data_IF_695944551611
#
_entry.id   IF_695944551611
#
_cell.length_a   1.000
_cell.length_b   1.000
_cell.length_c   1.000
_cell.angle_alpha   90.00
_cell.angle_beta   90.00
_cell.angle_gamma   90.00
#
_symmetry.space_group_name_H-M   'P 1'
#
loop_
_entity.id
_entity.type
_entity.pdbx_description
1 polymer ?
#
# COMPACT_ATOMS: atom_id res chain seq x y z
N UNK A 1 2.50 -34.32 -3.73
CA UNK A 1 1.59 -33.06 -4.07
C UNK A 1 2.47 -31.89 -4.38
N UNK A 2 3.12 -31.05 -5.36
CA UNK A 2 3.59 -30.15 -5.93
C UNK A 2 2.88 -28.79 -5.37
N UNK A 3 2.66 -28.36 -4.24
CA UNK A 3 2.12 -27.08 -3.93
C UNK A 3 2.06 -26.20 -5.25
N UNK A 4 1.29 -25.68 -6.30
CA UNK A 4 0.87 -24.54 -7.11
C UNK A 4 1.53 -23.59 -6.74
N UNK A 5 1.27 -23.29 -5.68
CA UNK A 5 1.92 -22.17 -5.17
C UNK A 5 3.68 -21.52 -5.49
N UNK A 6 4.24 -22.85 -6.11
CA UNK A 6 5.66 -23.19 -6.58
C UNK A 6 6.52 -21.76 -8.06
N UNK A 7 5.20 -21.42 -8.52
CA UNK A 7 5.06 -20.08 -9.63
C UNK A 7 5.27 -19.01 -9.60
N UNK A 8 3.97 -18.83 -8.03
CA UNK A 8 3.97 -17.38 -8.29
C UNK A 8 4.85 -16.62 -6.77
N UNK A 9 6.16 -17.14 -6.39
CA UNK A 9 7.23 -16.17 -6.37
C UNK A 9 8.04 -16.22 -7.22
N UNK A 10 8.46 -17.10 -7.92
CA UNK A 10 9.27 -16.48 -8.90
C UNK A 10 8.83 -15.39 -9.80
N UNK A 11 7.38 -15.04 -10.33
CA UNK A 11 6.94 -14.09 -10.91
C UNK A 11 6.95 -12.74 -10.27
N UNK A 12 6.61 -12.95 -8.83
CA UNK A 12 6.62 -11.99 -7.70
C UNK A 12 7.84 -11.38 -7.60
N UNK A 13 8.92 -11.82 -7.56
CA UNK A 13 10.21 -11.70 -7.37
C UNK A 13 11.12 -11.34 -8.74
N UNK A 14 10.14 -11.78 -9.88
CA UNK A 14 11.06 -11.14 -11.29
C UNK A 14 9.98 -9.35 -11.67
N UNK A 15 9.14 -9.27 -10.67
CA UNK A 15 8.13 -8.15 -11.31
C UNK A 15 8.60 -6.96 -10.11
N UNK A 16 9.08 -7.75 -8.94
CA UNK A 16 9.75 -6.84 -7.67
C UNK A 16 11.08 -6.28 -8.61
N UNK A 17 12.00 -7.50 -8.98
CA UNK A 17 13.29 -6.42 -9.77
C UNK A 17 13.23 -5.80 -10.83
N UNK A 18 12.08 -6.08 -11.62
CA UNK A 18 11.76 -5.22 -12.73
C UNK A 18 11.53 -3.87 -12.60
N UNK A 19 10.46 -3.24 -11.03
CA UNK A 19 10.11 -2.47 -10.45
C UNK A 19 11.54 -1.73 -9.54
N UNK A 20 12.69 -2.19 -8.80
CA UNK A 20 13.36 -2.14 -8.49
C UNK A 20 14.56 -1.68 -9.15
N UNK A 21 14.59 -2.62 -10.41
CA UNK A 21 15.44 -1.81 -11.30
C UNK A 21 15.12 -0.46 -12.02
N UNK A 22 13.69 0.16 -12.22
CA UNK A 22 13.36 0.60 -13.08
C UNK A 22 13.31 2.19 -12.61
N UNK A 23 13.96 2.40 -11.12
CA UNK A 23 14.09 3.10 -9.99
C UNK A 23 15.94 3.80 -10.07
N UNK A 24 16.80 3.24 -10.48
CA UNK A 24 18.00 3.09 -10.78
C UNK A 24 18.62 3.89 -11.72
N UNK A 25 19.06 5.24 -11.49
CA UNK A 25 18.93 6.21 -12.65
C UNK A 25 17.69 7.31 -13.14
N UNK A 26 16.51 7.19 -12.27
CA UNK A 26 15.46 8.34 -12.37
C UNK A 26 15.82 9.52 -11.06
N UNK A 27 16.67 10.58 -11.73
CA UNK A 27 16.58 11.90 -11.01
C UNK A 27 15.44 12.74 -11.40
N UNK A 28 14.39 12.67 -10.49
CA UNK A 28 13.30 13.70 -10.80
C UNK A 28 13.25 15.53 -11.00
N UNK A 29 13.74 15.64 -12.07
CA UNK A 29 14.02 17.30 -12.00
C UNK A 29 12.31 17.65 -11.87
N UNK A 30 12.13 18.29 -10.94
CA UNK A 30 10.65 19.21 -10.17
C UNK A 30 10.63 20.26 -11.29
N UNK A 31 9.70 20.95 -11.78
CA UNK A 31 9.75 21.98 -12.12
C UNK A 31 8.69 23.01 -11.34
N UNK A 32 9.42 24.23 -10.72
CA UNK A 32 8.74 24.99 -9.71
C UNK A 32 7.63 25.95 -10.72
N UNK A 33 6.55 25.05 -10.62
CA UNK A 33 5.43 25.68 -10.79
C UNK A 33 4.71 26.98 -10.06
N UNK A 34 4.89 28.53 -10.50
CA UNK A 34 4.48 29.78 -9.82
C UNK A 34 2.83 29.90 -10.61
N UNK A 35 2.08 28.79 -10.04
CA UNK A 35 0.75 29.77 -10.60
C UNK A 35 -0.12 30.62 -9.18
N UNK A 36 0.17 31.89 -9.75
CA UNK A 36 -0.85 32.51 -8.31
C UNK A 36 -2.41 32.49 -8.80
N UNK A 37 -2.49 32.50 -7.42
CA UNK A 37 -4.52 33.03 -7.57
C UNK A 37 -5.30 32.15 -7.55
N UNK A 38 -5.19 30.48 -7.53
CA UNK A 38 -6.42 29.84 -7.39
C UNK A 38 -6.13 28.79 -6.11
N UNK A 39 -7.47 28.67 -5.60
CA UNK A 39 -7.50 27.49 -4.34
C UNK A 39 -7.06 26.17 -4.91
N UNK A 40 -5.76 26.10 -4.69
CA UNK A 40 -4.22 25.15 -4.93
C UNK A 40 -4.83 23.64 -4.32
N UNK A 41 -5.91 22.67 -5.30
CA UNK A 41 -5.89 21.56 -4.98
C UNK A 41 -4.38 20.77 -5.35
N UNK A 42 -4.46 19.95 -4.15
CA UNK A 42 -2.73 19.78 -4.24
C UNK A 42 -2.63 18.30 -4.97
N UNK A 43 -2.32 18.42 -5.85
CA UNK A 43 -1.63 17.77 -7.01
C UNK A 43 -0.17 17.43 -6.74
N UNK A 44 0.29 16.10 -6.87
CA UNK A 44 1.24 15.56 -6.06
C UNK A 44 2.42 14.81 -6.95
N UNK A 45 3.10 15.02 -7.38
CA UNK A 45 4.02 13.55 -8.35
C UNK A 45 3.81 12.15 -7.53
N UNK A 46 3.25 11.10 -7.73
CA UNK A 46 3.55 9.91 -8.12
C UNK A 46 4.86 9.27 -7.16
N UNK A 47 5.92 9.75 -8.43
CA UNK A 47 7.42 9.30 -8.02
C UNK A 47 8.00 8.28 -6.39
N UNK A 48 7.10 9.51 -5.60
CA UNK A 48 7.83 8.77 -4.04
C UNK A 48 6.13 7.71 -3.44
N UNK A 49 5.07 7.87 -3.91
CA UNK A 49 4.20 6.69 -3.99
C UNK A 49 4.41 5.71 -4.58
N UNK A 50 5.21 5.90 -5.85
CA UNK A 50 5.46 4.20 -6.30
C UNK A 50 6.88 4.05 -6.05
N UNK A 51 7.53 4.35 -5.27
CA UNK A 51 8.66 3.94 -4.62
C UNK A 51 8.30 3.25 -3.56
N UNK A 52 7.39 3.50 -2.56
CA UNK A 52 6.98 3.35 -1.59
C UNK A 52 5.96 1.99 -1.98
N UNK A 53 4.84 2.11 -2.86
CA UNK A 53 3.92 0.97 -3.23
C UNK A 53 5.09 -0.35 -3.69
N UNK A 54 6.23 -0.34 -4.33
CA UNK A 54 7.17 -1.08 -4.96
C UNK A 54 7.97 -1.73 -3.46
N UNK A 55 8.49 -0.68 -2.99
CA UNK A 55 9.28 -1.41 -1.11
C UNK A 55 8.59 -2.33 -0.77
N UNK A 56 6.82 -1.59 -0.39
CA UNK A 56 5.70 -2.63 -0.25
C UNK A 56 5.32 -4.07 -0.92
N UNK A 57 5.19 -4.22 -2.23
CA UNK A 57 5.16 -4.96 -2.99
C UNK A 57 7.00 -6.04 -2.84
N UNK A 58 7.79 -5.74 -2.45
CA UNK A 58 9.19 -6.36 -2.37
C UNK A 58 8.96 -6.96 -0.51
N UNK A 59 8.52 -6.00 0.31
CA UNK A 59 8.67 -6.67 1.71
C UNK A 59 7.12 -7.62 1.97
N UNK A 60 6.56 -7.48 1.21
CA UNK A 60 4.98 -8.59 1.35
C UNK A 60 5.69 -9.94 0.72
N UNK A 61 6.34 -9.84 -0.36
CA UNK A 61 6.30 -10.57 -1.26
C UNK A 61 7.92 -11.78 -0.50
N UNK A 62 8.45 -11.33 0.12
CA UNK A 62 9.35 -11.29 1.34
C UNK A 62 8.72 -12.22 2.28
N UNK A 63 7.65 -11.37 2.97
CA UNK A 63 6.92 -11.94 3.91
C UNK A 63 6.15 -12.67 3.81
N UNK A 64 5.66 -13.05 2.60
CA UNK A 64 4.82 -14.44 1.96
C UNK A 64 5.86 -15.86 1.66
N UNK A 65 7.49 -15.80 1.62
CA UNK A 65 8.34 -16.54 0.94
C UNK A 65 8.63 -16.86 2.78
N UNK A 66 9.00 -16.06 3.80
CA UNK A 66 8.68 -16.31 5.03
C UNK A 66 8.00 -17.00 5.43
N UNK A 67 6.72 -16.90 5.15
CA UNK A 67 5.97 -17.90 5.53
C UNK A 67 5.83 -19.34 5.10
N UNK A 68 6.00 -19.14 3.67
CA UNK A 68 6.01 -20.19 2.85
C UNK A 68 7.40 -21.51 3.80
N UNK A 69 8.27 -20.66 4.29
CA UNK A 69 9.57 -21.50 4.68
C UNK A 69 9.24 -21.78 6.10
N UNK A 70 9.08 -20.86 7.05
CA UNK A 70 9.26 -21.10 8.34
C UNK A 70 7.62 -21.26 9.20
N UNK A 71 6.65 -20.91 8.23
CA UNK A 71 5.29 -21.73 8.49
C UNK A 71 4.96 -19.78 9.61
N UNK A 72 3.83 -19.75 9.88
CA UNK A 72 2.90 -19.00 10.71
C UNK A 72 3.91 -18.85 11.81
N UNK A 73 4.54 -18.33 12.01
CA UNK A 73 5.60 -17.92 13.85
C UNK A 73 6.38 -17.04 13.57
N UNK A 74 7.12 -17.08 15.38
CA UNK A 74 8.04 -16.16 15.68
C UNK A 74 9.39 -15.14 14.33
N UNK A 75 9.97 -16.20 13.65
CA UNK A 75 10.65 -15.58 12.68
C UNK A 75 9.78 -15.09 11.34
N UNK A 76 8.56 -15.85 11.24
CA UNK A 76 7.76 -15.11 10.18
C UNK A 76 7.27 -13.62 10.82
N UNK A 77 7.12 -12.96 11.71
CA UNK A 77 6.93 -12.10 12.42
C UNK A 77 7.99 -11.01 12.11
N UNK A 78 9.13 -11.04 12.35
CA UNK A 78 9.91 -10.87 12.36
C UNK A 78 10.57 -9.74 10.55
N UNK A 79 9.81 -10.34 9.98
CA UNK A 79 9.79 -10.07 8.30
C UNK A 79 8.49 -9.44 7.88
N UNK A 80 7.47 -10.38 8.34
CA UNK A 80 5.95 -9.33 8.58
C UNK A 80 5.81 -8.02 8.75
N UNK A 81 6.55 -7.80 9.71
CA UNK A 81 6.48 -6.24 10.56
C UNK A 81 6.56 -5.36 9.32
N UNK A 82 7.85 -5.53 8.71
CA UNK A 82 8.15 -4.39 7.53
C UNK A 82 6.99 -4.36 6.29
N UNK A 83 6.79 -5.20 6.64
CA UNK A 83 5.76 -5.45 5.47
C UNK A 83 4.53 -4.29 6.07
N UNK A 84 3.54 -4.56 7.21
CA UNK A 84 3.32 -3.67 7.87
C UNK A 84 3.52 -2.17 7.98
N UNK A 85 4.75 -2.32 8.25
CA UNK A 85 5.08 -0.90 8.44
C UNK A 85 5.45 -0.05 6.76
N UNK A 86 5.22 -0.45 5.97
CA UNK A 86 5.16 -0.15 4.56
C UNK A 86 3.86 0.41 4.17
N UNK A 87 3.12 -0.55 4.75
CA UNK A 87 1.71 -0.25 4.26
C UNK A 87 1.32 1.35 5.54
N UNK A 88 1.44 0.89 6.66
CA UNK A 88 2.04 2.40 7.52
C UNK A 88 2.89 3.79 6.81
N UNK A 89 3.34 3.49 6.28
CA UNK A 89 4.18 4.39 5.75
C UNK A 89 3.91 5.01 4.29
N UNK A 90 2.80 4.13 3.82
CA UNK A 90 2.32 4.79 2.39
C UNK A 90 0.92 5.90 2.89
N UNK A 91 0.09 5.02 4.23
CA UNK A 91 -0.84 5.81 4.77
C UNK A 91 -0.73 7.32 5.14
N UNK A 92 0.55 7.34 5.59
CA UNK A 92 1.23 8.68 6.06
C UNK A 92 1.54 9.33 5.01
N UNK A 93 2.34 9.03 4.30
CA UNK A 93 2.47 9.61 3.00
C UNK A 93 1.69 10.01 1.58
N UNK A 94 0.88 9.54 1.82
CA UNK A 94 -1.22 9.64 1.40
C UNK A 94 -1.56 10.85 2.35
N UNK A 95 -1.20 10.78 3.55
CA UNK A 95 -2.12 11.54 4.07
C UNK A 95 -1.64 12.55 4.70
N UNK A 96 -0.45 13.06 4.46
CA UNK A 96 0.88 14.00 4.52
C UNK A 96 0.68 15.24 3.04
N UNK A 97 -0.46 14.69 2.01
CA UNK A 97 -0.22 15.21 0.85
C UNK A 97 0.98 14.82 -0.25
N UNK A 98 1.32 13.90 -0.01
CA UNK A 98 2.37 12.82 -0.65
C UNK A 98 3.83 13.00 -0.28
N UNK A 99 4.22 13.74 1.03
CA UNK A 99 5.49 13.85 1.61
C UNK A 99 5.48 13.55 2.89
N UNK A 100 6.40 13.33 3.26
CA UNK A 100 6.72 13.26 4.44
C UNK A 100 7.50 14.19 5.48
N UNK A 101 7.57 14.64 5.74
CA UNK A 101 8.01 16.36 6.06
C UNK A 101 8.71 16.54 7.43
N UNK A 102 8.63 15.15 8.54
CA UNK A 102 8.83 15.53 9.67
C UNK A 102 9.77 14.59 9.99
N UNK A 103 11.09 14.82 10.19
CA UNK A 103 12.37 13.73 10.57
C UNK A 103 11.80 12.73 11.70
N UNK A 104 11.17 13.31 12.64
CA UNK A 104 11.01 12.56 13.82
C UNK A 104 9.60 11.34 13.02
N UNK A 105 9.60 11.38 12.18
CA UNK A 105 8.80 10.08 11.39
C UNK A 105 9.12 8.51 11.25
N UNK A 106 10.87 8.88 10.96
CA UNK A 106 11.20 7.71 11.17
C UNK A 106 11.54 7.35 12.23
N UNK A 107 11.68 7.39 13.85
CA UNK A 107 11.74 7.34 14.98
C UNK A 107 10.55 6.44 15.44
N UNK A 108 9.51 7.12 14.74
CA UNK A 108 8.03 6.43 15.02
C UNK A 108 7.54 5.71 14.26
N UNK A 109 9.10 5.23 13.13
CA UNK A 109 8.19 3.34 12.51
C UNK A 109 9.01 2.85 12.87
N UNK A 110 10.24 2.96 13.58
CA UNK A 110 11.66 2.16 14.78
C UNK A 110 10.66 1.82 15.36
N UNK A 111 10.13 2.49 16.48
CA UNK A 111 9.32 2.50 17.54
C UNK A 111 8.18 1.55 17.35
N UNK A 112 8.03 1.65 16.32
CA UNK A 112 6.18 1.28 15.76
C UNK A 112 6.60 -0.55 15.72
N UNK A 113 7.61 -0.74 14.57
CA UNK A 113 8.64 -2.16 14.38
C UNK A 113 9.03 -2.79 15.79
N UNK A 114 9.58 -1.91 17.01
CA UNK A 114 10.22 -2.13 17.71
C UNK A 114 8.91 -3.15 18.98
N UNK A 115 7.99 -2.25 19.23
CA UNK A 115 7.02 -2.63 19.88
C UNK A 115 5.82 -3.69 19.42
N UNK A 116 5.78 -3.75 18.33
CA UNK A 116 5.37 -4.97 17.39
C UNK A 116 6.31 -6.11 17.56
N UNK A 117 7.21 -6.23 17.52
CA UNK A 117 8.40 -7.32 17.33
C UNK A 117 7.92 -7.39 18.80
N UNK A 118 8.40 -6.46 20.09
CA UNK A 118 8.45 -7.15 21.26
C UNK A 118 7.26 -8.07 21.88
N UNK A 119 5.96 -6.98 21.69
CA UNK A 119 4.88 -7.53 22.12
C UNK A 119 4.35 -8.67 21.15
N UNK A 120 4.55 -9.09 20.04
CA UNK A 120 4.75 -10.70 19.39
C UNK A 120 5.45 -11.37 20.28
N UNK A 121 6.90 -11.07 20.34
CA UNK A 121 7.21 -12.25 21.55
C UNK A 121 6.85 -12.60 22.64
N UNK A 122 6.67 -11.57 23.72
CA UNK A 122 6.09 -12.19 24.67
C UNK A 122 4.39 -12.41 24.87
N UNK A 123 3.59 -12.32 23.51
CA UNK A 123 2.32 -12.98 23.78
C UNK A 123 2.24 -14.64 23.09
N UNK A 124 1.97 -15.06 23.85
CA UNK A 124 1.50 -16.68 23.99
C UNK A 124 0.53 -16.61 22.64
N UNK A 125 0.99 -17.63 21.69
CA UNK A 125 0.05 -18.25 20.75
C UNK A 125 -1.10 -18.85 21.37
N UNK A 126 -2.52 -18.65 20.87
CA UNK A 126 -2.75 -17.83 19.21
C UNK A 126 -2.59 -15.80 19.06
N UNK A 127 -2.44 -15.80 20.75
CA UNK A 127 -2.77 -13.81 20.74
C UNK A 127 -1.67 -13.30 19.95
N UNK A 128 -0.28 -14.07 20.08
CA UNK A 128 0.71 -12.85 18.85
C UNK A 128 0.35 -13.06 17.31
N UNK A 129 -0.30 -14.31 17.19
CA UNK A 129 -0.70 -13.68 15.67
C UNK A 129 -1.78 -13.17 15.52
N UNK A 130 -2.99 -13.17 15.85
CA UNK A 130 -4.33 -12.03 16.37
C UNK A 130 -3.70 -10.73 16.15
N UNK A 131 -2.84 -10.65 17.68
CA UNK A 131 -2.42 -8.68 17.20
C UNK A 131 -1.10 -8.77 16.24
N UNK A 132 -0.70 -9.49 15.80
CA UNK A 132 0.20 -9.13 14.08
C UNK A 132 -1.01 -8.77 13.10
N UNK A 133 -1.85 -9.79 13.14
CA UNK A 133 -2.77 -10.16 11.96
C UNK A 133 -3.41 -8.42 11.59
N UNK A 134 -4.42 -8.37 13.65
CA UNK A 134 -4.55 -7.53 13.80
C UNK A 134 -5.03 -6.11 12.84
N UNK A 135 -3.55 -5.65 13.52
CA UNK A 135 -2.94 -4.32 12.73
C UNK A 135 -2.42 -4.11 11.12
N UNK A 136 -2.35 -5.46 10.79
CA UNK A 136 -2.39 -5.62 9.32
C UNK A 136 -3.36 -5.52 8.51
N UNK A 137 -4.51 -6.32 9.09
CA UNK A 137 -5.55 -5.63 8.42
C UNK A 137 -5.96 -4.39 8.52
N UNK A 138 -5.62 -4.03 9.77
CA UNK A 138 -6.39 -2.56 9.74
C UNK A 138 -5.82 -1.81 8.85
N UNK A 139 -4.68 -1.81 8.49
CA UNK A 139 -3.66 -1.03 7.44
C UNK A 139 -4.18 -1.41 6.13
N UNK A 140 -4.69 -2.82 5.61
CA UNK A 140 -5.03 -3.34 4.66
C UNK A 140 -6.49 -2.43 4.55
N UNK A 141 -7.20 -2.66 5.34
CA UNK A 141 -8.90 -1.84 5.37
C UNK A 141 -8.45 0.07 4.63
N UNK A 142 -7.83 0.40 5.31
CA UNK A 142 -7.69 1.99 5.63
C UNK A 142 -7.09 2.14 3.96
N UNK A 143 -6.17 1.01 3.85
CA UNK A 143 -5.31 1.62 2.44
C UNK A 143 -6.49 1.49 1.09
N UNK A 144 -7.98 0.37 1.51
CA UNK A 144 -9.07 0.32 0.31
C UNK A 144 -9.61 1.51 0.36
N UNK A 145 -10.13 2.07 1.41
CA UNK A 145 -9.86 3.84 1.89
C UNK A 145 -10.33 4.88 0.61
N UNK A 146 -8.57 4.54 1.46
CA UNK A 146 -7.54 5.84 0.39
C UNK A 146 -7.27 6.04 -0.75
N UNK A 147 -7.30 4.69 -1.39
CA UNK A 147 -7.36 4.46 -2.84
C UNK A 147 -8.72 4.98 -3.58
N UNK A 148 -9.59 4.51 -2.83
CA UNK A 148 -11.15 4.97 -3.24
C UNK A 148 -10.97 6.21 -3.37
N UNK A 149 -10.74 7.06 -2.13
CA UNK A 149 -10.89 8.51 -2.14
C UNK A 149 -10.03 9.30 -3.13
N UNK A 150 -8.54 8.76 -3.15
CA UNK A 150 -7.93 9.40 -4.15
C UNK A 150 -8.54 9.16 -6.11
N UNK A 151 -8.91 8.08 -5.99
CA UNK A 151 -9.66 7.93 -7.79
C UNK A 151 -10.64 8.81 -7.78
N UNK A 152 -11.90 8.42 -7.18
CA UNK A 152 -12.58 9.68 -6.78
C UNK A 152 -12.60 11.36 -6.91
N UNK A 153 -12.01 11.43 -6.09
CA UNK A 153 -10.59 13.08 -5.96
C UNK A 153 -10.33 13.54 -7.29
N UNK A 154 -9.33 12.27 -7.53
CA UNK A 154 -9.07 12.33 -8.81
C UNK A 154 -9.85 12.53 -10.37
N UNK A 155 -11.23 11.87 -9.98
CA UNK A 155 -11.66 11.63 -11.03
C UNK A 155 -12.92 12.93 -11.45
N UNK A 156 -13.36 13.42 -9.92
CA UNK A 156 -14.10 14.82 -9.50
C UNK A 156 -13.14 16.36 -10.10
N UNK A 157 -11.79 16.27 -10.01
CA UNK A 157 -10.86 17.08 -10.25
C UNK A 157 -10.71 17.64 -12.19
N UNK A 158 -10.72 16.21 -12.16
CA UNK A 158 -10.40 16.23 -14.03
C UNK A 158 -11.67 15.83 -14.64
N UNK A 159 -13.21 15.93 -14.62
CA UNK A 159 -14.20 16.92 -15.13
C UNK A 159 -14.21 18.62 -14.99
N UNK A 160 -13.80 18.82 -14.26
CA UNK A 160 -14.08 20.28 -13.63
C UNK A 160 -12.68 21.21 -13.82
N UNK A 161 -11.58 20.83 -14.35
CA UNK A 161 -10.37 21.17 -14.93
C UNK A 161 -10.48 21.18 -16.36
N UNK A 162 -11.13 21.98 -16.88
CA UNK A 162 -11.38 21.79 -18.28
C UNK A 162 -10.45 22.60 -19.60
N UNK A 163 -9.16 22.45 -18.62
CA UNK A 163 -8.06 23.99 -19.18
C UNK A 163 -7.16 23.25 -18.97
N UNK A 164 -6.48 21.69 -18.57
CA UNK A 164 -5.65 21.01 -18.63
C UNK A 164 -5.53 19.95 -19.17
N UNK A 165 -4.62 19.81 -19.96
CA UNK A 165 -4.62 18.64 -20.87
C UNK A 165 -4.48 17.24 -20.10
N UNK A 166 -6.00 16.57 -21.08
CA UNK A 166 -6.53 15.60 -20.31
C UNK A 166 -5.62 14.83 -19.44
N UNK A 167 -5.72 14.29 -18.26
CA UNK A 167 -4.65 13.31 -17.79
C UNK A 167 -5.51 11.87 -18.59
N UNK A 168 -4.84 10.95 -18.94
CA UNK A 168 -5.62 10.77 -19.95
C UNK A 168 -5.96 8.98 -19.48
N UNK A 169 -5.48 8.97 -18.22
CA UNK A 169 -6.15 7.45 -17.40
C UNK A 169 -5.95 7.25 -15.95
N UNK A 170 -7.19 8.54 -15.48
CA UNK A 170 -7.80 8.60 -14.32
C UNK A 170 -8.21 6.63 -13.54
N UNK A 171 -8.68 6.07 -14.86
CA UNK A 171 -9.10 4.64 -14.62
C UNK A 171 -7.95 3.53 -14.26
N UNK A 172 -6.22 4.46 -14.34
CA UNK A 172 -4.79 3.65 -13.66
C UNK A 172 -4.99 3.43 -12.51
N UNK A 173 -6.00 4.02 -11.86
CA UNK A 173 -6.10 4.34 -9.98
C UNK A 173 -7.02 2.62 -10.02
N UNK A 174 -7.79 2.80 -10.66
CA UNK A 174 -8.34 1.63 -10.54
C UNK A 174 -7.29 0.09 -10.17
N UNK A 175 -6.64 -0.01 -10.51
CA UNK A 175 -5.61 -0.71 -9.99
C UNK A 175 -4.82 -0.94 -8.38
N UNK A 176 -5.06 -0.10 -8.25
CA UNK A 176 -4.69 0.58 -7.09
C UNK A 176 -5.73 -0.69 -5.59
N UNK A 177 -7.30 0.26 -6.40
CA UNK A 177 -8.03 -0.64 -5.47
C UNK A 177 -9.21 -1.99 -5.80
N UNK A 178 -8.16 -2.46 -7.02
CA UNK A 178 -8.29 -3.72 -7.17
C UNK A 178 -7.27 -4.65 -6.96
N UNK A 179 -6.25 -3.91 -6.53
CA UNK A 179 -5.29 -5.03 -6.00
C UNK A 179 -5.13 -4.92 -4.59
N UNK A 180 -5.88 -3.64 -3.99
CA UNK A 180 -6.13 -3.56 -2.48
C UNK A 180 -7.05 -4.82 -1.59
N UNK A 181 -8.06 -4.63 -2.71
CA UNK A 181 -9.19 -5.68 -2.49
C UNK A 181 -8.69 -6.92 -2.23
N UNK A 182 -8.15 -7.31 -3.71
CA UNK A 182 -7.81 -8.42 -4.22
C UNK A 182 -6.55 -9.15 -2.59
N UNK A 183 -5.89 -8.33 -2.16
CA UNK A 183 -4.98 -8.36 -0.80
C UNK A 183 -5.87 -8.86 0.37
N UNK A 184 -6.67 -7.71 0.55
CA UNK A 184 -8.17 -8.04 1.86
C UNK A 184 -8.84 -9.18 1.39
N UNK A 185 -9.15 -9.76 0.44
CA UNK A 185 -9.60 -10.82 0.14
C UNK A 185 -8.38 -11.97 0.51
N UNK A 186 -7.13 -11.80 0.09
CA UNK A 186 -6.56 -12.88 0.06
C UNK A 186 -6.32 -12.49 1.72
N UNK A 187 -6.26 -12.06 2.35
CA UNK A 187 -6.09 -11.67 3.71
C UNK A 187 -7.35 -12.08 4.51
N UNK A 188 -8.35 -12.35 4.17
CA UNK A 188 -9.66 -12.53 4.83
C UNK A 188 -9.68 -14.44 4.66
N UNK A 189 -9.40 -14.62 3.43
CA UNK A 189 -9.59 -16.42 2.92
C UNK A 189 -8.43 -16.98 3.66
N UNK A 190 -6.79 -16.68 3.81
CA UNK A 190 -6.19 -16.91 4.75
C UNK A 190 -6.60 -16.80 6.25
N UNK A 191 -7.27 -15.74 6.69
CA UNK A 191 -7.50 -15.70 8.25
C UNK A 191 -8.75 -17.07 8.22
N UNK A 192 -9.67 -17.08 7.47
CA UNK A 192 -10.77 -18.10 7.83
C UNK A 192 -10.85 -19.81 7.47
N UNK A 193 -9.96 -20.00 6.06
CA UNK A 193 -9.81 -21.12 5.63
C UNK A 193 -8.32 -21.38 5.50
N UNK A 194 -7.59 -21.03 6.14
CA UNK A 194 -5.89 -21.57 6.70
C UNK A 194 -5.46 -22.54 5.32
N UNK A 195 -5.46 -21.84 4.34
CA UNK A 195 -4.88 -22.51 3.13
C UNK A 195 -4.65 -21.57 1.89
N UNK A 196 -4.85 -20.53 1.70
CA UNK A 196 -4.82 -19.93 0.52
C UNK A 196 -4.15 -18.27 0.26
N UNK A 197 -3.21 -18.78 -0.83
CA UNK A 197 -2.25 -16.93 -0.86
C UNK A 197 -2.82 -16.68 -2.30
N UNK A 198 -3.73 -16.89 -3.36
CA UNK A 198 -4.42 -16.94 -4.23
C UNK A 198 -4.94 -15.10 -4.24
N UNK A 199 -5.29 -14.32 -3.27
CA UNK A 199 -5.23 -12.72 -3.25
C UNK A 199 -4.09 -12.12 -4.06
N UNK A 200 -2.90 -12.77 -3.44
CA UNK A 200 -1.50 -12.25 -3.80
C UNK A 200 -1.36 -12.05 -5.01
N UNK A 201 -1.46 -13.32 -5.65
CA UNK A 201 -1.35 -13.40 -7.35
C UNK A 201 -2.17 -12.61 -8.35
N UNK A 202 -3.04 -11.64 -7.62
CA UNK A 202 -3.97 -10.85 -8.40
C UNK A 202 -3.25 -9.58 -7.87
N UNK A 203 -3.51 -9.12 -6.67
CA UNK A 203 -2.91 -7.82 -6.03
C UNK A 203 -1.64 -7.35 -6.51
N UNK A 204 -0.62 -8.46 -6.54
CA UNK A 204 0.64 -7.74 -6.40
C UNK A 204 0.84 -7.70 -8.59
N UNK A 205 0.36 -8.08 -9.15
CA UNK A 205 0.46 -7.52 -10.67
C UNK A 205 -0.58 -6.34 -11.03
N UNK A 206 -1.46 -6.53 -10.33
CA UNK A 206 -2.14 -4.87 -10.64
C UNK A 206 -1.50 -3.78 -9.75
N UNK A 207 -0.70 -3.58 -8.76
CA UNK A 207 0.58 -2.79 -7.91
C UNK A 207 1.24 -2.62 -8.88
N UNK A 208 1.86 -3.47 -9.30
CA UNK A 208 3.33 -3.56 -10.40
C UNK A 208 2.67 -3.15 -11.93
N UNK A 209 1.76 -3.60 -12.19
CA UNK A 209 1.04 -2.69 -13.79
C UNK A 209 0.69 -1.40 -13.36
N UNK A 210 -0.06 -0.90 -12.38
CA UNK A 210 0.37 0.53 -11.96
C UNK A 210 1.58 1.20 -12.28
N UNK A 211 2.29 0.53 -11.64
CA UNK A 211 3.72 1.48 -10.97
C UNK A 211 3.92 1.19 -12.96
N UNK A 212 4.46 0.63 -13.91
CA UNK A 212 4.49 0.38 -15.15
C UNK A 212 3.48 1.38 -15.73
N UNK A 213 2.53 1.48 -15.28
CA UNK A 213 1.92 2.26 -16.47
C UNK A 213 2.75 3.96 -16.19
N UNK A 214 2.19 4.14 -14.78
CA UNK A 214 2.79 5.06 -14.32
C UNK A 214 4.27 6.01 -14.59
N UNK A 215 5.04 5.03 -14.77
CA UNK A 215 5.94 5.29 -15.68
C UNK A 215 6.53 5.12 -16.76
N UNK A 216 5.79 4.26 -17.62
CA UNK A 216 6.14 4.02 -19.10
C UNK A 216 4.90 4.93 -19.72
N UNK A 217 4.13 4.96 -19.55
CA UNK A 217 2.89 5.17 -20.47
C UNK A 217 3.04 6.88 -20.67
N UNK A 218 3.64 7.54 -21.75
CA UNK A 218 4.28 8.63 -21.98
C UNK A 218 2.45 9.83 -21.68
N UNK A 219 3.37 10.60 -20.84
CA UNK A 219 2.28 11.68 -20.55
C UNK A 219 2.77 12.93 -21.20
N UNK A 220 1.82 14.00 -21.51
CA UNK A 220 2.43 15.64 -22.03
C UNK A 220 3.25 16.29 -21.12
N UNK A 221 2.75 15.77 -19.48
CA UNK A 221 3.63 16.40 -18.55
C UNK A 221 4.92 15.66 -18.34
N UNK A 222 5.90 15.99 -17.61
CA UNK A 222 7.22 15.33 -17.19
C UNK A 222 6.56 14.37 -16.06
N UNK A 223 5.88 14.88 -15.36
CA UNK A 223 5.54 14.12 -14.11
C UNK A 223 4.60 13.82 -13.83
N UNK A 224 3.66 12.69 -14.07
CA UNK A 224 2.46 11.97 -13.53
C UNK A 224 1.85 12.67 -12.03
N UNK A 225 0.77 13.06 -12.17
CA UNK A 225 -0.06 13.69 -10.47
C UNK A 225 -0.96 13.09 -10.53
N UNK A 226 -1.41 12.80 -9.17
CA UNK A 226 -2.95 12.71 -8.91
C UNK A 226 -3.26 13.82 -7.31
N UNK A 227 -4.58 13.65 -7.34
CA UNK A 227 -5.20 14.64 -6.89
C UNK A 227 -5.63 13.95 -5.21
N UNK A 228 -5.15 14.36 -4.44
CA UNK A 228 -5.28 14.04 -2.93
C UNK A 228 -6.42 14.38 -2.17
N UNK A 229 -7.08 13.50 -1.41
CA UNK A 229 -8.43 14.22 -0.87
C UNK A 229 -7.57 14.80 0.60
N UNK A 230 -8.59 16.17 1.12
CA UNK A 230 -8.54 16.48 1.85
C UNK A 230 -8.81 15.94 3.00
N UNK A 231 -8.07 15.52 4.13
CA UNK A 231 -8.15 14.49 4.89
C UNK A 231 -7.89 14.93 6.56
N UNK A 232 -8.68 16.03 6.88
CA UNK A 232 -8.85 16.85 8.03
C UNK A 232 -8.59 15.62 9.10
N UNK A 233 -8.38 15.43 10.38
CA UNK A 233 -7.96 14.95 11.65
C UNK A 233 -9.37 14.48 11.85
N UNK A 234 -10.86 14.46 11.73
CA UNK A 234 -12.09 14.00 11.82
C UNK A 234 -11.59 12.87 10.92
N UNK A 235 -11.62 12.94 9.70
CA UNK A 235 -11.73 12.03 8.75
C UNK A 235 -11.01 10.92 8.86
N UNK A 236 -9.40 11.42 9.93
CA UNK A 236 -8.42 10.06 9.81
C UNK A 236 -9.05 9.45 11.12
N UNK A 237 -9.39 10.14 11.90
CA UNK A 237 -10.42 9.13 12.74
C UNK A 237 -11.36 8.09 12.86
N UNK A 238 -12.14 8.61 11.40
CA UNK A 238 -13.58 8.03 10.92
C UNK A 238 -12.61 6.63 10.27
N UNK A 239 -11.45 6.93 9.58
CA UNK A 239 -10.97 5.76 8.79
C UNK A 239 -10.60 4.96 9.75
N UNK A 240 -9.95 5.39 10.67
CA UNK A 240 -9.45 4.50 11.42
C UNK A 240 -9.63 3.66 12.20
N UNK A 241 -11.49 4.12 13.02
CA UNK A 241 -12.33 3.30 13.66
C UNK A 241 -13.03 2.58 12.60
N UNK A 242 -13.53 2.63 10.97
CA UNK A 242 -13.97 1.83 10.31
C UNK A 242 -12.91 0.49 10.00
N UNK A 243 -11.33 0.95 9.83
CA UNK A 243 -10.55 0.02 9.30
C UNK A 243 -10.45 -0.74 10.57
N UNK A 244 -10.22 -0.42 12.19
CA UNK A 244 -10.52 -1.42 13.06
C UNK A 244 -11.04 -2.44 12.99
N UNK A 245 -12.73 -1.67 13.00
CA UNK A 245 -13.98 -2.73 13.20
C UNK A 245 -14.08 -3.57 12.04
N UNK A 246 -13.80 -3.09 10.65
CA UNK A 246 -13.63 -4.45 9.83
C UNK A 246 -12.48 -5.64 9.81
N UNK A 247 -11.31 -4.66 10.54
CA UNK A 247 -9.79 -5.79 11.17
C UNK A 247 -10.87 -6.63 12.47
N UNK A 248 -11.44 -6.26 12.82
CA UNK A 248 -11.67 -7.24 14.24
C UNK A 248 -13.16 -8.02 13.42
N UNK A 249 -14.02 -7.57 12.80
CA UNK A 249 -15.05 -8.67 12.20
C UNK A 249 -14.04 -9.74 11.24
N UNK A 250 -13.07 -9.50 10.82
CA UNK A 250 -12.40 -10.59 9.66
C UNK A 250 -11.76 -11.31 10.89
N UNK A 251 -11.34 -11.14 11.62
CA UNK A 251 -10.46 -12.03 12.80
C UNK A 251 -11.75 -12.66 13.51
N UNK A 252 -12.84 -12.09 13.68
CA UNK A 252 -13.76 -12.84 14.83
C UNK A 252 -14.30 -13.74 13.48
N UNK A 253 -14.41 -13.56 12.23
CA UNK A 253 -14.64 -15.05 11.56
C UNK A 253 -14.15 -15.68 11.25
N UNK A 254 -12.62 -15.63 11.77
CA UNK A 254 -11.73 -16.90 11.53
C UNK A 254 -11.30 -17.87 12.72
N UNK A 255 -11.72 -16.89 13.79
CA UNK A 255 -11.92 -17.94 15.12
C UNK A 255 -12.96 -18.45 15.65
#
# INVERSE_FOLDING_TARGET
>A
MIKIGCFAIPLSLLALLLVLLSFVGVNPVVPKQTLTGLPVTTSFPTIAFDRALAIYIGLTTLAGFALFLFSAGKIWVAVGVFHNAAEFVMLVLLGSGGRIKCSAFWPIVGFYISFISITCILFKFPYDALWFKGQGLCFDWALIIEFTRIYLTTKHELRHDSFHPKIYHPNQLLLLIIGSVFHVLGNIVFTVLTNSFYGYCAAFPAYTYYIYLDFYVPSIYPQKRIYLPETPSWKVAVISIFSIALSLLTIRLGV
#
